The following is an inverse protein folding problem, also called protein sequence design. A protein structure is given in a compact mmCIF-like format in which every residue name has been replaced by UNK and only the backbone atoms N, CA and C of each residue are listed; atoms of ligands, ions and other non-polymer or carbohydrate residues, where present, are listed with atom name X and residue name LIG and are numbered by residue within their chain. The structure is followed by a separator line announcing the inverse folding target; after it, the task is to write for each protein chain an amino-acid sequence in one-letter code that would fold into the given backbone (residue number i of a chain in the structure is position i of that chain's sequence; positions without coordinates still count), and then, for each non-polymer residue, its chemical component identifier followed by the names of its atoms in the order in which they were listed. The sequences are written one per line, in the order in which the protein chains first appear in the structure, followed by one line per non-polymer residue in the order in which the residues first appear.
data_IF_580625955094
#
_entry.id   IF_580625955094
#
_cell.length_a   1.000
_cell.length_b   1.000
_cell.length_c   1.000
_cell.angle_alpha   90.00
_cell.angle_beta   90.00
_cell.angle_gamma   90.00
#
_symmetry.space_group_name_H-M   'P 1'
#
loop_
_entity.id
_entity.type
_entity.pdbx_description
1 polymer ?
#
# COMPACT_ATOMS: atom_id res chain seq x y z
N UNK A 1 52.04 17.68 3.69
CA UNK A 1 51.50 16.70 3.30
C UNK A 1 50.10 16.25 2.92
N UNK A 2 50.05 15.75 2.09
CA UNK A 2 48.48 15.17 1.24
C UNK A 2 47.54 14.80 2.38
N UNK A 3 46.50 14.76 2.65
CA UNK A 3 45.40 13.91 3.42
C UNK A 3 43.87 14.34 2.88
N UNK A 4 44.13 13.81 1.75
CA UNK A 4 42.81 13.29 0.63
C UNK A 4 41.44 12.87 1.53
N UNK A 5 40.45 13.68 1.19
CA UNK A 5 39.17 13.46 0.71
C UNK A 5 38.56 12.68 1.93
N UNK A 6 37.55 12.94 2.40
CA UNK A 6 36.96 12.13 2.92
C UNK A 6 35.41 12.46 2.40
N UNK A 7 34.68 12.20 1.40
CA UNK A 7 33.21 12.07 0.18
C UNK A 7 32.98 10.94 0.97
N UNK A 8 32.58 10.64 1.77
CA UNK A 8 31.68 9.79 2.33
C UNK A 8 30.15 9.43 0.91
N UNK A 9 30.52 8.81 0.50
CA UNK A 9 29.03 8.79 -1.01
C UNK A 9 27.99 7.70 0.11
N UNK A 10 27.39 8.37 0.55
CA UNK A 10 26.40 8.02 1.44
C UNK A 10 25.12 7.61 0.07
N UNK A 11 25.55 6.15 0.05
CA UNK A 11 24.95 5.21 -1.21
C UNK A 11 23.42 5.01 -0.19
N UNK A 12 22.47 5.62 -0.25
CA UNK A 12 21.25 5.28 -0.10
C UNK A 12 20.69 4.33 -0.34
N UNK A 13 20.52 2.91 0.03
CA UNK A 13 19.79 1.69 -0.22
C UNK A 13 18.65 2.38 -0.92
N UNK A 14 18.27 1.37 -1.82
CA UNK A 14 17.06 2.18 -3.15
C UNK A 14 16.27 1.64 -2.19
N UNK A 15 15.27 2.25 -2.09
CA UNK A 15 13.52 2.10 -1.99
C UNK A 15 13.12 0.70 -2.60
N UNK A 16 11.88 0.04 -1.44
CA UNK A 16 11.66 -1.05 -1.46
C UNK A 16 11.05 -0.80 -3.16
N UNK A 17 10.19 -0.25 -3.14
CA UNK A 17 9.28 0.03 -4.01
C UNK A 17 9.14 1.10 -4.45
N UNK A 18 8.28 1.40 -5.82
CA UNK A 18 7.90 2.77 -6.11
C UNK A 18 6.57 2.77 -6.31
N UNK A 19 5.71 4.09 -6.32
CA UNK A 19 4.34 3.78 -7.19
C UNK A 19 4.26 4.21 -8.65
N UNK A 20 3.85 3.76 -9.06
CA UNK A 20 3.75 3.89 -10.61
C UNK A 20 2.65 4.79 -11.63
N UNK A 21 2.19 6.10 -11.50
CA UNK A 21 1.10 7.03 -11.62
C UNK A 21 0.85 6.63 -13.18
N UNK A 22 1.35 6.24 -13.87
CA UNK A 22 1.06 6.16 -15.02
C UNK A 22 -0.23 4.64 -15.26
N UNK A 23 -0.19 3.86 -13.91
CA UNK A 23 -0.98 2.69 -13.71
C UNK A 23 -1.38 2.67 -12.45
N UNK A 24 -2.93 3.09 -12.66
CA UNK A 24 -3.90 3.76 -11.33
C UNK A 24 -5.41 3.05 -11.68
N UNK A 25 -6.07 3.07 -10.67
CA UNK A 25 -7.68 2.42 -10.82
C UNK A 25 -8.27 3.70 -9.62
N UNK A 26 -9.56 3.71 -10.21
CA UNK A 26 -10.37 4.62 -9.71
C UNK A 26 -11.22 3.43 -9.08
N UNK A 27 -11.54 4.25 -7.08
CA UNK A 27 -12.94 2.87 -6.67
C UNK A 27 -13.84 4.49 -6.31
N UNK A 28 -14.32 4.95 -6.83
CA UNK A 28 -15.37 5.95 -6.23
C UNK A 28 -14.71 6.93 -6.52
N UNK A 29 -14.27 7.81 -5.09
CA UNK A 29 -13.69 9.28 -5.34
C UNK A 29 -12.04 8.88 -4.93
N UNK A 30 -11.83 7.44 -4.84
CA UNK A 30 -10.15 7.08 -4.35
C UNK A 30 -9.57 6.25 -5.55
N UNK A 31 -8.25 7.36 -5.85
CA UNK A 31 -7.37 6.82 -6.17
C UNK A 31 -6.64 6.07 -5.85
N UNK A 32 -6.09 4.73 -6.72
CA UNK A 32 -5.12 3.80 -6.17
C UNK A 32 -4.13 3.77 -7.16
N UNK A 33 -2.64 3.67 -6.59
CA UNK A 33 -1.42 3.13 -7.53
C UNK A 33 -1.11 2.12 -7.45
N UNK A 34 -0.48 1.83 -8.86
CA UNK A 34 0.59 0.32 -8.67
C UNK A 34 1.47 0.48 -8.34
N UNK A 35 2.07 -0.64 -7.20
CA UNK A 35 3.08 -0.54 -6.77
C UNK A 35 4.42 -1.56 -7.68
N UNK A 36 5.95 -0.90 -7.63
CA UNK A 36 6.62 -1.64 -8.80
C UNK A 36 7.78 -2.08 -7.83
N UNK A 37 8.34 -3.00 -7.40
CA UNK A 37 9.47 -3.56 -6.71
C UNK A 37 10.72 -3.07 -7.48
N UNK A 38 11.44 -1.84 -6.50
CA UNK A 38 12.69 -1.28 -7.29
C UNK A 38 14.00 -1.80 -6.49
N UNK A 39 13.47 -2.77 -5.35
CA UNK A 39 14.84 -4.32 -5.33
C UNK A 39 14.57 -5.18 -5.43
N UNK A 40 14.85 -6.37 -5.12
CA UNK A 40 14.72 -7.95 -4.88
C UNK A 40 14.08 -7.87 -3.83
N UNK A 41 12.71 -8.54 -3.04
CA UNK A 41 12.29 -8.47 -2.05
C UNK A 41 12.76 -10.21 -1.65
N UNK A 42 13.52 -10.48 -1.20
CA UNK A 42 14.07 -11.92 -0.91
C UNK A 42 12.79 -13.10 -0.63
N UNK A 43 12.24 -13.94 -1.44
CA UNK A 43 11.51 -14.92 -1.34
C UNK A 43 9.80 -14.46 -1.69
N UNK A 44 9.94 -13.38 -1.55
CA UNK A 44 8.34 -12.58 -2.07
C UNK A 44 8.16 -12.06 -3.44
N UNK A 45 9.51 -11.07 -4.27
CA UNK A 45 9.38 -10.49 -5.39
C UNK A 45 10.44 -9.68 -6.32
N UNK A 46 10.49 -10.24 -7.63
CA UNK A 46 11.77 -9.69 -8.09
C UNK A 46 11.56 -8.55 -8.56
N UNK A 47 12.76 -7.57 -8.82
CA UNK A 47 12.74 -6.39 -8.87
C UNK A 47 12.41 -6.29 -10.29
N UNK A 48 11.48 -4.80 -10.03
CA UNK A 48 10.72 -4.95 -11.08
C UNK A 48 9.61 -5.36 -11.34
N UNK A 49 9.28 -6.18 -10.70
CA UNK A 49 7.92 -6.91 -10.88
C UNK A 49 6.83 -6.27 -10.31
N UNK A 50 5.58 -5.78 -10.76
CA UNK A 50 4.35 -4.96 -10.90
C UNK A 50 3.72 -5.91 -9.50
N UNK A 51 3.22 -5.14 -8.43
CA UNK A 51 2.93 -5.72 -6.96
C UNK A 51 1.25 -4.92 -7.70
N UNK A 52 0.55 -5.12 -6.22
CA UNK A 52 -1.15 -4.68 -6.48
C UNK A 52 -1.44 -3.21 -6.04
N UNK A 53 -2.48 -2.44 -5.55
CA UNK A 53 -2.63 -0.84 -6.01
C UNK A 53 -2.76 -0.47 -4.29
N UNK A 54 -1.86 0.60 -3.73
CA UNK A 54 -2.03 1.04 -3.00
C UNK A 54 -2.46 2.35 -2.73
N UNK A 55 -3.30 3.34 -1.90
CA UNK A 55 -3.41 4.96 -2.26
C UNK A 55 -2.58 5.74 -1.58
N UNK A 56 -2.12 5.45 -0.91
CA UNK A 56 -0.93 6.38 -0.33
C UNK A 56 0.20 5.64 -0.03
N UNK A 57 1.20 6.21 -0.22
CA UNK A 57 2.83 5.85 -0.12
C UNK A 57 2.95 4.77 1.40
N UNK A 58 2.17 5.46 2.76
CA UNK A 58 2.72 4.54 3.81
C UNK A 58 1.59 3.91 4.18
N UNK A 59 0.59 3.21 2.92
CA UNK A 59 0.31 2.09 3.27
C UNK A 59 0.62 0.44 2.84
N UNK A 60 1.88 0.63 2.78
CA UNK A 60 2.86 -0.65 2.40
C UNK A 60 4.33 -0.13 2.88
N UNK A 61 4.93 -0.35 3.98
CA UNK A 61 6.27 -0.12 4.81
C UNK A 61 7.09 0.03 3.72
N UNK A 62 8.07 0.47 3.67
CA UNK A 62 9.50 0.47 3.13
C UNK A 62 10.55 -1.05 3.25
N UNK A 63 10.32 -1.19 4.87
CA UNK A 63 10.99 -2.07 5.53
C UNK A 63 10.21 -3.76 5.74
N UNK A 64 10.70 -4.82 6.02
CA UNK A 64 10.55 -5.70 6.03
C UNK A 64 10.37 -6.72 4.89
N UNK A 65 9.65 -7.36 4.68
CA UNK A 65 9.40 -8.35 3.08
C UNK A 65 7.98 -7.84 3.14
N UNK A 66 7.44 -7.16 3.10
CA UNK A 66 5.72 -6.80 3.10
C UNK A 66 5.50 -6.20 1.83
N UNK A 67 4.22 -7.37 1.06
CA UNK A 67 4.24 -6.80 -0.16
C UNK A 67 2.67 -7.11 -0.51
N UNK A 68 2.06 -6.25 -1.02
CA UNK A 68 0.56 -6.09 -1.75
C UNK A 68 1.04 -6.88 -3.40
N UNK A 69 0.57 -8.09 -3.51
CA UNK A 69 0.80 -8.74 -4.84
C UNK A 69 -0.42 -8.50 -6.32
N UNK A 70 -0.36 -8.69 -6.89
CA UNK A 70 -1.17 -8.16 -8.33
C UNK A 70 -2.45 -9.07 -8.01
N UNK A 71 -3.09 -8.10 -7.89
CA UNK A 71 -4.64 -8.04 -8.06
C UNK A 71 -5.57 -8.22 -6.21
N UNK A 72 -4.58 -7.54 -5.48
CA UNK A 72 -4.81 -6.79 -4.18
C UNK A 72 -4.85 -5.49 -3.97
N UNK A 73 -5.52 -4.99 -3.02
CA UNK A 73 -5.40 -3.72 -3.39
C UNK A 73 -5.52 -2.90 -1.38
N UNK A 74 -4.99 -2.34 -1.18
CA UNK A 74 -4.88 -1.58 -0.07
C UNK A 74 -5.58 0.20 -0.08
N UNK A 75 -6.78 0.12 0.10
CA UNK A 75 -7.60 1.50 0.61
C UNK A 75 -7.64 2.11 2.21
N UNK A 76 -7.76 3.69 2.84
CA UNK A 76 -7.56 3.76 3.87
C UNK A 76 -6.53 4.69 4.19
N UNK A 77 -6.99 5.91 4.36
CA UNK A 77 -5.14 6.65 5.08
C UNK A 77 -4.99 5.92 6.27
N UNK A 78 -5.53 5.11 6.95
CA UNK A 78 -4.88 4.31 8.50
C UNK A 78 -4.93 3.06 8.24
N UNK A 79 -4.76 2.58 7.17
CA UNK A 79 -4.54 1.39 6.64
C UNK A 79 -2.95 1.44 6.05
N UNK A 80 -2.35 -0.02 7.26
CA UNK A 80 -1.10 -0.14 6.38
C UNK A 80 -0.59 -1.61 6.70
N UNK A 81 0.30 -1.94 6.14
CA UNK A 81 0.73 -3.44 5.48
C UNK A 81 2.34 -3.06 6.02
N UNK A 82 2.60 -4.13 6.70
CA UNK A 82 4.05 -3.85 7.69
C UNK A 82 4.63 -5.19 7.93
N UNK A 83 6.08 -4.82 8.37
CA UNK A 83 6.60 -6.32 8.44
C UNK A 83 6.55 -7.24 7.65
N UNK A 84 6.09 -8.38 7.83
CA UNK A 84 6.73 -9.66 6.67
C UNK A 84 5.05 -10.03 6.40
N UNK A 85 4.26 -9.20 6.34
CA UNK A 85 2.74 -9.40 6.32
C UNK A 85 2.60 -9.15 4.59
N UNK A 86 1.64 -10.21 3.63
CA UNK A 86 1.42 -10.23 2.18
C UNK A 86 0.09 -9.89 1.61
N UNK A 87 -0.37 -9.38 1.17
CA UNK A 87 -2.13 -9.55 0.70
C UNK A 87 -1.78 -9.89 -0.27
N UNK A 88 -2.17 -10.96 -0.85
CA UNK A 88 -2.38 -12.49 -1.93
C UNK A 88 -3.37 -11.48 -2.53
N UNK A 89 -3.55 -12.46 -4.25
CA UNK A 89 -4.78 -12.32 -5.05
C UNK A 89 -5.97 -11.51 -4.24
N UNK A 90 -6.54 -11.40 -4.84
CA UNK A 90 -8.52 -11.12 -3.99
C UNK A 90 -8.10 -10.89 -2.52
N UNK A 91 -6.79 -10.42 -1.68
CA UNK A 91 -6.64 -9.70 -0.93
C UNK A 91 -7.03 -8.11 -0.73
N UNK A 92 -8.11 -7.74 0.07
CA UNK A 92 -8.74 -6.26 -0.15
C UNK A 92 -8.43 -5.78 1.39
N UNK A 93 -7.82 -4.92 1.79
CA UNK A 93 -7.50 -4.16 2.90
C UNK A 93 -8.07 -2.74 3.04
N UNK A 94 -9.23 -2.58 4.33
CA UNK A 94 -9.79 -1.18 4.84
C UNK A 94 -9.20 -0.87 5.57
N UNK A 95 -8.65 0.17 5.79
CA UNK A 95 -8.81 1.45 6.78
C UNK A 95 -8.10 0.32 8.00
N UNK A 96 -7.40 -0.27 8.14
CA UNK A 96 -6.91 -1.80 9.42
C UNK A 96 -5.52 -1.90 9.01
N UNK A 97 -4.87 -1.76 10.12
CA UNK A 97 -3.32 -2.19 10.02
C UNK A 97 -2.93 -3.85 10.01
N UNK A 98 -2.47 -4.21 9.39
CA UNK A 98 -2.30 -5.46 8.91
C UNK A 98 -0.44 -5.57 9.07
N UNK A 99 -0.20 -6.62 10.40
CA UNK A 99 0.84 -7.06 10.44
C UNK A 99 1.52 -7.84 10.80
N UNK A 100 3.27 -8.43 11.12
CA UNK A 100 3.75 -9.31 11.50
C UNK A 100 3.82 -10.29 10.21
N UNK A 101 3.03 -11.73 10.35
CA UNK A 101 3.44 -12.67 9.31
C UNK A 101 2.02 -13.18 8.80
N UNK A 102 0.71 -11.88 8.84
CA UNK A 102 -0.30 -11.88 8.34
C UNK A 102 -0.11 -12.12 6.81
N UNK A 103 -0.91 -13.67 6.44
CA UNK A 103 -0.96 -13.74 4.82
C UNK A 103 -2.32 -13.38 5.01
N UNK A 104 -2.95 -12.63 3.50
CA UNK A 104 -4.47 -12.45 3.49
C UNK A 104 -4.46 -12.33 1.98
N UNK A 105 -5.30 -13.58 2.22
CA UNK A 105 -6.04 -13.96 0.94
C UNK A 105 -7.49 -13.75 0.23
N UNK A 106 -8.07 -13.69 1.48
CA UNK A 106 -9.65 -12.79 1.10
C UNK A 106 -9.76 -11.47 1.47
N UNK A 107 -10.80 -10.66 1.13
CA UNK A 107 -11.05 -9.18 1.69
C UNK A 107 -10.94 -9.38 3.33
N UNK A 108 -9.96 -8.58 3.72
CA UNK A 108 -10.05 -8.49 5.14
C UNK A 108 -11.34 -7.07 5.80
N UNK A 109 -12.55 -7.20 5.89
CA UNK A 109 -13.42 -6.67 5.78
C UNK A 109 -14.49 -7.48 7.11
N UNK A 110 -14.62 -6.98 7.89
CA UNK A 110 -16.39 -7.21 8.02
C UNK A 110 -17.07 -7.70 7.22
N UNK A 111 -17.24 -8.73 7.16
CA UNK A 111 -18.37 -9.06 5.33
C UNK A 111 -17.71 -8.54 4.38
N UNK A 112 -16.90 -9.33 3.03
CA UNK A 112 -16.79 -8.85 2.11
C UNK A 112 -18.02 -7.55 1.19
N UNK A 113 -16.96 -6.55 0.93
CA UNK A 113 -17.98 -5.56 0.18
C UNK A 113 -17.90 -6.45 -0.97
N UNK A 114 -19.35 -6.51 -2.18
CA UNK A 114 -19.02 -6.15 -4.00
C UNK A 114 -18.44 -4.90 -3.92
N UNK A 115 -18.29 -4.57 -5.34
CA UNK A 115 -17.98 -3.18 -5.37
C UNK A 115 -18.65 -1.86 -5.55
N UNK A 116 -20.22 -2.13 -5.08
CA UNK A 116 -20.99 -1.69 -4.72
C UNK A 116 -21.41 -1.26 -2.92
N UNK A 117 -21.02 -2.46 -2.81
CA UNK A 117 -20.65 -2.04 -0.74
C UNK A 117 -19.57 -1.66 -0.23
N UNK A 118 -18.44 -1.52 -1.37
CA UNK A 118 -16.95 -0.88 -0.88
C UNK A 118 -17.46 0.68 -1.54
N UNK A 119 -18.29 1.42 -2.70
CA UNK A 119 -18.87 2.64 -3.05
C UNK A 119 -19.50 3.13 -2.13
N UNK A 120 -20.49 2.33 -1.43
CA UNK A 120 -21.11 2.22 -0.01
C UNK A 120 -20.79 2.86 1.04
N UNK A 121 -19.67 2.01 1.53
CA UNK A 121 -18.85 2.22 2.64
C UNK A 121 -17.71 3.61 2.25
N UNK A 122 -17.73 3.76 1.07
CA UNK A 122 -16.70 4.87 1.07
C UNK A 122 -17.50 6.03 1.20
N UNK A 123 -18.76 6.14 0.55
CA UNK A 123 -20.14 7.15 0.71
C UNK A 123 -20.49 7.72 2.09
N UNK A 124 -20.23 6.53 2.76
CA UNK A 124 -20.86 6.94 4.04
C UNK A 124 -19.78 7.26 4.98
N UNK A 125 -18.76 6.98 5.10
CA UNK A 125 -17.37 7.78 5.51
C UNK A 125 -17.37 9.22 4.90
N UNK A 126 -17.41 9.30 3.71
CA UNK A 126 -17.47 10.82 3.01
C UNK A 126 -18.52 11.66 3.59
N UNK A 127 -19.41 11.18 3.68
CA UNK A 127 -20.64 11.63 4.68
C UNK A 127 -20.72 11.98 5.63
N UNK A 128 -20.37 11.29 6.50
CA UNK A 128 -19.82 11.53 8.05
C UNK A 128 -18.66 12.48 8.09
N UNK A 129 -17.49 12.59 7.66
CA UNK A 129 -16.41 13.43 7.69
C UNK A 129 -17.11 14.85 6.88
N UNK A 130 -18.14 14.78 5.75
CA UNK A 130 -18.27 16.33 5.49
C UNK A 130 -19.64 16.82 6.66
N UNK A 131 -20.29 16.17 7.11
CA UNK A 131 -21.33 16.12 8.28
C UNK A 131 -20.40 17.07 9.75
N UNK A 132 -19.02 16.06 9.79
CA UNK A 132 -18.53 17.28 11.03
C UNK A 132 -17.00 18.18 10.56
N UNK A 133 -16.91 18.57 9.30
CA UNK A 133 -16.83 19.50 8.70
C UNK A 133 -17.73 21.15 8.58
N UNK A 134 -19.27 20.49 8.71
CA UNK A 134 -20.42 21.27 8.88
C UNK A 134 -20.98 21.74 10.29
N UNK A 135 -20.62 21.36 11.20
CA UNK A 135 -21.07 21.67 12.20
C UNK A 135 -19.67 22.79 13.44
N UNK A 136 -18.63 22.96 12.50
CA UNK A 136 -18.70 24.35 12.82
C UNK A 136 -19.27 26.10 12.50
#
# INVERSE_FOLDING_TARGET
MSSTQFAASAKREPAKYRMDPTDTISIGSVVLTRIIANTDIEGVVAKGEKGGYIQCFWNLSQNGTCWVHDGAFVIGEEAQVMNDAQIKKGGSVYGCVISADAVVDKPVTESQPNLEQTLAYMARKESAAKAARLTV
#
